data_IF_728842233634
#
_entry.id   IF_728842233634
#
_cell.length_a   1.000
_cell.length_b   1.000
_cell.length_c   1.000
_cell.angle_alpha   90.00
_cell.angle_beta   90.00
_cell.angle_gamma   90.00
#
_symmetry.space_group_name_H-M   'P 1'
#
loop_
_entity.id
_entity.type
_entity.pdbx_description
1 polymer ?
#
# COMPACT_ATOMS: atom_id res chain seq x y z
N UNK A 1 3.33 -36.84 -38.15
CA UNK A 1 2.42 -35.52 -38.05
C UNK A 1 1.40 -35.29 -36.88
N UNK A 2 1.63 -34.80 -35.90
CA UNK A 2 1.47 -34.54 -34.67
C UNK A 2 1.24 -33.40 -34.66
N UNK A 3 -0.02 -32.49 -34.90
CA UNK A 3 -0.37 -31.42 -34.55
C UNK A 3 -0.33 -30.93 -32.86
N UNK A 4 0.72 -30.32 -33.01
CA UNK A 4 0.81 -30.20 -31.16
C UNK A 4 -0.23 -29.08 -31.21
N UNK A 5 -1.44 -28.93 -30.00
CA UNK A 5 -2.35 -27.89 -29.54
C UNK A 5 -1.59 -27.07 -28.77
N UNK A 6 -1.65 -25.93 -29.29
CA UNK A 6 -1.18 -24.94 -28.20
C UNK A 6 -2.40 -24.42 -27.99
N UNK A 7 -2.62 -25.01 -26.74
CA UNK A 7 -4.06 -24.60 -26.16
C UNK A 7 -3.48 -22.96 -25.29
N UNK A 8 -4.08 -21.94 -26.50
CA UNK A 8 -3.94 -21.14 -26.13
C UNK A 8 -4.64 -20.68 -24.53
N UNK A 9 -3.68 -20.75 -23.41
CA UNK A 9 -3.53 -19.53 -22.40
C UNK A 9 -4.25 -18.01 -23.03
N UNK A 10 -5.23 -18.08 -23.37
CA UNK A 10 -6.13 -16.52 -23.33
C UNK A 10 -5.17 -15.94 -21.94
N UNK A 11 -4.43 -15.00 -22.13
CA UNK A 11 -4.06 -14.17 -21.22
C UNK A 11 -5.09 -13.13 -21.09
N UNK A 12 -5.69 -13.43 -20.21
CA UNK A 12 -6.38 -12.09 -20.13
C UNK A 12 -6.14 -10.69 -19.54
N UNK A 13 -5.85 -10.56 -20.73
CA UNK A 13 -5.82 -8.70 -20.95
C UNK A 13 -6.30 -7.85 -19.58
N UNK A 14 -5.51 -7.32 -18.81
CA UNK A 14 -6.04 -6.40 -17.94
C UNK A 14 -6.47 -4.99 -18.64
N UNK A 15 -7.81 -5.15 -19.34
CA UNK A 15 -8.70 -4.13 -20.31
C UNK A 15 -9.76 -3.87 -19.22
N UNK A 16 -9.68 -2.32 -19.30
CA UNK A 16 -10.61 -1.28 -18.59
C UNK A 16 -11.16 -0.36 -19.57
N UNK A 17 -12.29 -0.55 -20.13
CA UNK A 17 -13.08 0.83 -20.28
C UNK A 17 -12.38 2.05 -20.50
N UNK A 18 -12.28 2.97 -21.63
CA UNK A 18 -11.79 4.26 -21.61
C UNK A 18 -12.83 4.87 -20.58
N UNK A 19 -14.10 4.89 -20.43
CA UNK A 19 -15.16 4.87 -19.56
C UNK A 19 -14.66 5.25 -18.32
N UNK A 20 -14.93 3.72 -17.72
CA UNK A 20 -14.40 3.07 -16.46
C UNK A 20 -13.43 4.03 -15.96
N UNK A 21 -12.20 3.92 -16.43
CA UNK A 21 -10.89 4.70 -16.07
C UNK A 21 -11.07 6.62 -16.02
N UNK A 22 -12.25 6.55 -17.14
CA UNK A 22 -12.21 8.71 -16.62
C UNK A 22 -12.90 8.91 -15.81
N UNK A 23 -14.26 7.75 -15.42
CA UNK A 23 -14.95 8.02 -14.03
C UNK A 23 -14.11 7.65 -12.97
N UNK A 24 -13.34 6.42 -12.90
CA UNK A 24 -12.51 6.19 -11.53
C UNK A 24 -11.69 7.46 -11.25
N UNK A 25 -11.45 8.41 -12.28
CA UNK A 25 -10.05 9.17 -11.69
C UNK A 25 -10.89 10.00 -11.43
N UNK A 26 -12.06 10.59 -11.83
CA UNK A 26 -12.84 12.03 -11.22
C UNK A 26 -12.84 11.27 -9.93
N UNK A 27 -13.33 10.30 -9.68
CA UNK A 27 -13.66 10.06 -8.49
C UNK A 27 -12.47 10.34 -7.46
N UNK A 28 -11.28 9.49 -7.70
CA UNK A 28 -10.11 9.66 -7.53
C UNK A 28 -9.79 11.06 -6.95
N UNK A 29 -9.70 11.74 -7.90
CA UNK A 29 -9.71 13.42 -7.39
C UNK A 29 -10.45 14.02 -6.41
N UNK A 30 -11.82 14.09 -6.78
CA UNK A 30 -12.61 14.19 -5.64
C UNK A 30 -12.65 13.64 -4.06
N UNK A 31 -12.24 11.91 -4.06
CA UNK A 31 -11.86 11.84 -2.57
C UNK A 31 -10.54 12.53 -2.18
N UNK A 32 -10.09 12.31 -2.94
CA UNK A 32 -8.19 12.80 -2.85
C UNK A 32 -7.98 14.41 -2.25
N UNK A 33 -9.08 14.98 -2.69
CA UNK A 33 -9.18 17.08 -2.38
C UNK A 33 -9.55 16.73 -0.87
N UNK A 34 -10.41 15.99 -0.76
CA UNK A 34 -11.73 16.22 0.77
C UNK A 34 -10.42 15.22 2.07
N UNK A 35 -9.53 14.21 1.17
CA UNK A 35 -8.57 13.66 1.59
C UNK A 35 -7.13 14.42 2.20
N UNK A 36 -7.26 14.87 0.95
CA UNK A 36 -5.49 15.98 1.31
C UNK A 36 -6.03 17.46 2.48
N UNK A 37 -7.55 17.86 2.42
CA UNK A 37 -7.83 18.98 3.28
C UNK A 37 -7.92 18.09 4.69
N UNK A 38 -7.97 16.64 5.27
CA UNK A 38 -8.25 16.39 6.53
C UNK A 38 -6.88 16.22 7.05
N UNK A 39 -5.79 15.72 5.80
CA UNK A 39 -4.55 15.60 5.64
C UNK A 39 -3.59 17.30 6.22
N UNK A 40 -3.69 17.85 6.00
CA UNK A 40 -3.35 19.20 6.54
C UNK A 40 -3.55 19.36 7.85
N UNK A 41 -5.24 18.93 8.29
CA UNK A 41 -5.47 19.61 10.04
C UNK A 41 -4.47 18.21 10.67
N UNK A 42 -4.31 17.21 10.17
CA UNK A 42 -3.93 16.16 10.93
C UNK A 42 -2.69 16.10 11.31
N UNK A 43 -1.69 16.25 9.97
CA UNK A 43 -0.18 16.98 10.19
C UNK A 43 0.13 17.91 11.05
N UNK A 44 -0.49 19.11 11.34
CA UNK A 44 -0.69 20.03 12.42
C UNK A 44 -0.84 19.42 13.54
N UNK A 45 -1.45 18.70 13.43
CA UNK A 45 -1.97 17.38 15.49
C UNK A 45 -0.61 16.94 15.58
N UNK A 46 0.36 16.01 14.08
CA UNK A 46 1.03 14.99 14.32
C UNK A 46 2.11 15.77 14.39
N UNK A 47 2.34 16.44 13.75
CA UNK A 47 3.60 17.88 14.22
C UNK A 47 3.90 18.45 15.52
N UNK A 48 2.53 18.82 16.72
CA UNK A 48 2.91 19.07 17.78
C UNK A 48 3.13 18.00 18.68
N UNK A 49 2.16 16.75 18.74
CA UNK A 49 2.89 15.62 18.93
C UNK A 49 4.17 15.35 19.18
N UNK A 50 4.65 15.81 17.60
CA UNK A 50 6.30 15.65 17.67
C UNK A 50 7.20 16.05 18.63
N UNK A 51 6.78 17.73 18.54
CA UNK A 51 7.46 18.71 19.05
C UNK A 51 7.47 18.42 20.59
N UNK A 52 6.03 18.13 21.53
CA UNK A 52 5.79 17.61 22.48
C UNK A 52 7.06 16.27 23.05
N UNK A 53 7.05 15.41 22.32
CA UNK A 53 8.10 14.60 22.70
C UNK A 53 9.29 14.61 21.97
N UNK A 54 9.87 15.91 22.03
CA UNK A 54 11.48 16.16 21.69
C UNK A 54 11.60 15.64 20.12
N UNK A 55 11.00 15.29 19.29
CA UNK A 55 11.10 14.59 18.10
C UNK A 55 11.27 15.49 17.10
N UNK A 56 12.52 16.00 16.74
CA UNK A 56 12.83 17.23 15.80
C UNK A 56 13.20 16.82 14.15
N UNK A 57 13.25 15.28 13.63
CA UNK A 57 13.01 15.05 12.65
C UNK A 57 11.92 15.26 11.59
N UNK A 58 12.62 14.71 10.36
CA UNK A 58 11.48 15.16 9.01
C UNK A 58 10.29 14.36 9.72
N UNK A 59 9.01 14.98 9.65
CA UNK A 59 7.46 14.52 9.70
C UNK A 59 7.40 13.67 8.66
N UNK A 60 7.26 14.37 7.24
CA UNK A 60 6.96 13.47 6.28
C UNK A 60 8.43 12.43 5.84
N UNK A 61 7.99 11.30 5.04
CA UNK A 61 8.50 10.24 4.94
C UNK A 61 8.55 9.78 3.28
N UNK A 62 9.64 9.84 2.52
CA UNK A 62 9.46 9.98 0.96
C UNK A 62 9.62 8.09 0.46
N UNK A 63 8.93 7.50 0.10
CA UNK A 63 9.61 5.96 -0.19
C UNK A 63 8.97 5.70 -1.74
N UNK A 64 10.38 5.42 -2.25
CA UNK A 64 10.17 5.05 -3.93
C UNK A 64 8.88 3.84 -4.04
N UNK A 65 8.16 3.36 -4.60
CA UNK A 65 7.58 2.16 -5.07
C UNK A 65 7.20 1.88 -6.69
N UNK A 66 6.99 0.76 -6.77
CA UNK A 66 6.57 0.28 -7.76
C UNK A 66 5.20 1.20 -8.43
N UNK A 67 5.00 1.66 -9.59
CA UNK A 67 4.55 2.51 -10.08
C UNK A 67 3.38 1.16 -11.30
N UNK A 68 2.62 2.01 -12.01
CA UNK A 68 1.69 1.81 -13.15
C UNK A 68 3.04 1.22 -14.12
N UNK A 69 2.79 0.30 -15.01
CA UNK A 69 3.54 -0.04 -15.72
C UNK A 69 5.17 -0.18 -15.44
N UNK A 70 5.22 0.02 -14.32
CA UNK A 70 7.08 -0.66 -13.46
C UNK A 70 7.45 0.56 -13.10
N UNK A 71 7.12 2.05 -13.46
CA UNK A 71 7.79 3.39 -13.24
C UNK A 71 7.88 3.35 -11.80
N UNK A 72 8.91 4.13 -11.41
CA UNK A 72 8.97 4.28 -9.98
C UNK A 72 8.62 6.17 -9.53
N UNK A 73 7.24 4.83 -8.73
CA UNK A 73 6.63 6.54 -8.05
C UNK A 73 7.70 7.09 -6.73
N UNK A 74 6.93 8.17 -6.08
CA UNK A 74 7.87 8.35 -5.16
C UNK A 74 6.10 8.80 -4.14
N UNK A 75 5.62 7.72 -2.74
CA UNK A 75 4.78 8.18 -1.97
C UNK A 75 5.34 8.58 -0.84
N UNK A 76 4.03 8.97 0.18
CA UNK A 76 4.30 9.94 1.10
C UNK A 76 3.85 9.70 2.05
N UNK A 77 3.88 9.20 2.95
CA UNK A 77 4.03 8.59 4.73
C UNK A 77 4.28 10.18 5.95
N UNK A 78 3.70 9.62 6.65
CA UNK A 78 4.13 10.57 8.57
C UNK A 78 5.27 9.41 8.62
N UNK A 79 5.91 9.69 8.94
CA UNK A 79 7.10 9.35 9.93
C UNK A 79 6.61 8.45 10.97
N UNK A 80 6.79 6.87 11.00
CA UNK A 80 6.20 6.46 12.53
C UNK A 80 7.34 5.28 12.80
N UNK A 81 8.16 5.46 12.26
CA UNK A 81 9.57 4.84 12.75
C UNK A 81 10.95 6.04 13.28
N UNK A 82 12.04 5.17 13.74
CA UNK A 82 13.40 5.85 13.58
C UNK A 82 13.56 6.38 12.55
N UNK A 83 14.60 7.36 12.13
CA UNK A 83 15.21 7.93 11.37
C UNK A 83 16.12 6.62 10.77
N UNK A 84 16.85 5.81 11.17
CA UNK A 84 18.02 4.66 10.31
C UNK A 84 17.41 3.48 11.00
N UNK A 85 15.68 3.36 10.01
CA UNK A 85 14.86 1.97 10.62
C UNK A 85 15.29 1.13 9.46
N UNK A 86 15.81 1.25 8.26
CA UNK A 86 16.24 0.25 7.27
C UNK A 86 17.50 -0.18 7.99
N UNK A 87 18.37 0.51 8.47
CA UNK A 87 19.68 -0.05 9.74
C UNK A 87 19.35 -1.15 9.74
N UNK A 88 18.41 -0.53 11.36
CA UNK A 88 18.10 -1.50 12.29
C UNK A 88 17.13 -2.59 11.92
N UNK A 89 16.34 -2.95 10.81
CA UNK A 89 15.90 -3.97 10.28
C UNK A 89 17.15 -4.88 9.69
N UNK A 90 18.11 -4.31 9.11
CA UNK A 90 19.41 -5.16 8.62
C UNK A 90 20.14 -6.26 10.04
N UNK A 91 20.42 -5.13 10.89
CA UNK A 91 20.77 -5.84 12.12
C UNK A 91 20.04 -7.16 12.42
N UNK A 92 18.32 -6.57 12.94
CA UNK A 92 17.88 -7.35 13.36
C UNK A 92 17.19 -8.74 12.91
N UNK A 93 17.33 -8.54 11.10
CA UNK A 93 17.53 -9.93 10.40
C UNK A 93 18.57 -10.63 10.76
N UNK A 94 19.62 -10.02 10.47
CA UNK A 94 21.20 -11.00 11.22
C UNK A 94 21.08 -11.57 12.18
N UNK A 95 20.85 -10.86 13.48
CA UNK A 95 20.71 -11.59 14.31
C UNK A 95 19.88 -12.55 15.08
N UNK A 96 18.88 -12.67 14.63
CA UNK A 96 17.05 -12.78 14.95
C UNK A 96 16.92 -13.73 13.95
N UNK A 97 17.25 -15.28 13.84
CA UNK A 97 16.39 -16.21 13.02
C UNK A 97 15.07 -16.01 12.24
N UNK A 98 14.48 -15.59 13.84
CA UNK A 98 12.87 -16.20 14.04
C UNK A 98 11.85 -14.90 13.39
N UNK A 99 13.12 -13.67 13.61
CA UNK A 99 12.64 -12.70 12.63
C UNK A 99 12.44 -12.55 11.88
N UNK A 100 13.82 -12.99 11.04
CA UNK A 100 14.12 -12.85 9.70
C UNK A 100 13.40 -13.67 8.89
N UNK A 101 12.75 -15.29 9.03
CA UNK A 101 11.13 -15.78 8.58
C UNK A 101 10.78 -15.13 8.31
N UNK A 102 10.14 -14.73 9.97
CA UNK A 102 8.88 -13.59 10.33
C UNK A 102 8.85 -12.72 8.94
N UNK A 103 9.70 -12.03 9.08
CA UNK A 103 9.81 -10.96 7.99
C UNK A 103 9.85 -11.72 6.56
N UNK A 104 10.73 -12.33 6.12
CA UNK A 104 10.65 -13.28 4.93
C UNK A 104 9.32 -13.34 4.83
N UNK A 105 8.55 -14.09 5.22
CA UNK A 105 6.52 -14.67 4.84
C UNK A 105 5.74 -13.22 5.39
N UNK A 106 5.81 -12.42 5.93
CA UNK A 106 5.01 -11.43 6.08
C UNK A 106 5.13 -10.15 5.54
N UNK A 107 6.86 -9.97 5.68
CA UNK A 107 7.24 -8.30 4.97
C UNK A 107 7.29 -7.46 6.22
N UNK A 108 6.85 -7.90 7.64
CA UNK A 108 6.66 -7.41 8.40
C UNK A 108 6.98 -7.97 9.68
N UNK A 109 7.37 -7.28 10.97
CA UNK A 109 7.62 -7.88 12.20
C UNK A 109 6.63 -7.20 12.85
N UNK A 110 5.84 -7.88 13.57
CA UNK A 110 4.61 -8.35 14.64
C UNK A 110 5.15 -6.90 15.66
N UNK A 111 6.08 -7.56 16.23
CA UNK A 111 6.71 -6.39 17.40
C UNK A 111 7.98 -5.40 17.03
N UNK A 112 7.72 -4.37 15.54
CA UNK A 112 8.86 -3.94 15.15
C UNK A 112 9.10 -2.90 16.07
N UNK A 113 10.73 -3.02 16.67
CA UNK A 113 11.59 -2.17 17.57
C UNK A 113 11.63 -0.75 17.17
N UNK A 114 11.77 -0.79 15.64
CA UNK A 114 11.83 0.30 14.86
C UNK A 114 10.47 1.55 14.64
N UNK A 115 9.35 1.04 15.35
CA UNK A 115 8.51 2.15 15.25
C UNK A 115 8.39 2.61 16.93
N UNK A 116 8.45 4.39 16.82
CA UNK A 116 8.45 5.02 17.64
C UNK A 116 7.04 5.06 18.63
N UNK A 117 7.15 5.49 19.98
CA UNK A 117 5.65 5.42 20.63
C UNK A 117 4.84 6.03 19.66
N UNK A 118 5.38 7.30 19.36
CA UNK A 118 3.88 8.20 18.64
C UNK A 118 3.33 7.51 17.09
N UNK A 119 4.36 6.52 16.28
CA UNK A 119 4.27 6.08 15.81
C UNK A 119 3.27 4.59 15.54
N UNK A 120 3.29 4.09 16.91
CA UNK A 120 2.43 2.58 16.87
C UNK A 120 1.19 3.53 17.23
N UNK A 121 1.18 4.56 17.81
CA UNK A 121 -0.51 5.68 17.52
C UNK A 121 -0.77 5.67 15.70
N UNK A 122 0.07 6.29 15.50
CA UNK A 122 0.00 6.75 14.13
C UNK A 122 -0.41 5.36 12.90
N UNK A 123 0.25 4.43 12.98
CA UNK A 123 0.26 3.16 12.53
C UNK A 123 -1.55 2.43 13.00
N UNK A 124 -1.83 2.48 14.16
CA UNK A 124 -3.03 1.65 14.30
C UNK A 124 -4.14 2.38 14.17
N UNK A 125 -4.24 4.26 13.50
CA UNK A 125 -5.57 4.79 12.72
C UNK A 125 -4.66 4.98 11.30
N UNK A 126 -3.84 3.96 10.85
CA UNK A 126 -3.44 4.61 9.21
C UNK A 126 -3.44 6.00 8.90
N UNK A 127 -3.15 6.85 10.08
CA UNK A 127 -2.92 8.16 10.05
C UNK A 127 -1.71 8.36 9.59
N UNK A 128 -0.33 7.32 9.23
CA UNK A 128 0.59 7.66 8.47
C UNK A 128 0.34 7.45 7.15
N UNK A 129 -0.46 7.00 6.37
CA UNK A 129 -0.91 7.26 5.03
C UNK A 129 -1.71 8.13 4.47
N UNK A 130 -2.45 9.20 5.37
CA UNK A 130 -3.07 9.79 5.21
C UNK A 130 -2.69 11.19 3.64
N UNK A 131 -0.87 11.32 3.81
CA UNK A 131 -0.52 12.12 2.96
C UNK A 131 0.23 11.59 1.43
N UNK A 132 -0.64 10.19 1.13
CA UNK A 132 -0.98 9.62 -0.27
C UNK A 132 -2.15 10.17 -0.88
N UNK A 133 -3.00 10.91 -0.25
CA UNK A 133 -3.90 11.48 -1.13
C UNK A 133 -3.73 12.76 -1.76
N UNK A 134 -2.24 13.38 -1.37
CA UNK A 134 -1.52 14.32 -2.50
C UNK A 134 -1.38 13.63 -3.28
N UNK A 135 -0.56 12.43 -3.03
CA UNK A 135 0.05 11.57 -4.54
C UNK A 135 -1.03 10.67 -5.25
N UNK A 136 -2.79 10.73 -4.76
CA UNK A 136 -3.74 10.52 -5.57
C UNK A 136 -4.08 11.91 -6.91
N UNK A 137 -4.07 13.00 -6.04
CA UNK A 137 -3.92 14.27 -6.61
C UNK A 137 -3.39 14.38 -7.83
N UNK A 138 -1.82 14.09 -7.52
CA UNK A 138 -0.71 13.95 -8.20
C UNK A 138 -0.61 12.98 -9.38
N UNK A 139 -1.81 12.11 -9.14
CA UNK A 139 -1.67 10.93 -10.05
C UNK A 139 -0.90 9.92 -10.17
N UNK A 140 0.10 10.00 -8.98
CA UNK A 140 1.10 8.90 -9.30
C UNK A 140 0.08 7.57 -8.20
N UNK A 141 -0.93 7.45 -7.46
CA UNK A 141 -1.73 6.86 -6.88
C UNK A 141 -3.19 6.75 -6.88
N UNK A 142 -4.31 6.22 -6.93
CA UNK A 142 -5.44 5.77 -6.97
C UNK A 142 -6.10 5.92 -5.90
N UNK A 143 -6.99 5.82 -5.53
CA UNK A 143 -7.73 5.63 -4.08
C UNK A 143 -7.79 4.65 -3.74
N UNK A 144 -8.03 3.47 -5.00
CA UNK A 144 -8.14 2.19 -4.85
C UNK A 144 -7.35 1.50 -5.77
N UNK A 145 -6.52 0.48 -5.79
CA UNK A 145 -5.73 -0.26 -6.02
C UNK A 145 -4.94 -1.45 -5.67
N UNK A 146 -3.50 -2.01 -6.25
CA UNK A 146 -2.70 -3.20 -5.56
C UNK A 146 -1.84 -2.23 -4.31
N UNK A 147 -1.56 -2.79 -3.94
CA UNK A 147 -0.23 -2.35 -2.99
C UNK A 147 0.70 -1.82 -3.89
N UNK A 148 1.19 -0.54 -3.45
CA UNK A 148 2.58 0.04 -3.90
C UNK A 148 3.46 -1.14 -3.93
N UNK A 149 3.80 -1.75 -4.22
CA UNK A 149 5.36 -3.02 -3.85
C UNK A 149 6.29 -2.05 -3.90
N UNK A 150 7.78 -2.70 -3.04
CA UNK A 150 8.79 -1.71 -3.09
C UNK A 150 9.93 -2.77 -4.62
N UNK A 151 10.79 -2.12 -4.59
CA UNK A 151 11.66 -2.36 -5.90
C UNK A 151 12.31 -3.87 -5.52
N UNK A 152 12.69 -3.77 -4.18
CA UNK A 152 13.02 -5.24 -3.97
C UNK A 152 12.37 -6.41 -3.59
N UNK A 153 10.93 -6.26 -3.50
CA UNK A 153 9.94 -6.97 -3.72
C UNK A 153 9.77 -7.87 -4.90
N UNK A 154 10.01 -6.80 -5.91
CA UNK A 154 9.75 -7.70 -7.48
C UNK A 154 9.88 -8.71 -8.05
N UNK A 155 11.13 -9.06 -7.52
CA UNK A 155 11.46 -10.84 -7.67
C UNK A 155 10.78 -11.51 -7.71
N UNK A 156 10.62 -11.85 -5.75
CA UNK A 156 9.42 -12.61 -4.95
C UNK A 156 8.01 -12.70 -5.68
N UNK A 157 7.64 -11.10 -6.46
CA UNK A 157 6.56 -11.18 -7.01
C UNK A 157 6.15 -11.81 -8.63
N UNK A 158 7.08 -12.36 -8.75
CA UNK A 158 6.94 -13.11 -9.78
C UNK A 158 6.11 -13.36 -10.92
N UNK A 159 4.94 -14.98 -11.19
CA UNK A 159 4.10 -14.37 -12.33
C UNK A 159 3.20 -13.40 -12.43
N UNK A 160 3.00 -12.73 -10.55
CA UNK A 160 1.75 -11.76 -10.36
C UNK A 160 2.36 -10.06 -11.19
N UNK A 161 4.04 -10.38 -11.15
CA UNK A 161 4.16 -8.73 -11.38
C UNK A 161 3.41 -8.20 -12.45
N UNK A 162 3.58 -8.79 -13.72
CA UNK A 162 2.78 -8.41 -15.22
C UNK A 162 1.29 -7.79 -14.99
N UNK A 163 0.51 -8.65 -14.14
CA UNK A 163 -0.82 -8.30 -14.04
C UNK A 163 -1.02 -7.01 -13.02
N UNK A 164 -0.31 -7.00 -12.20
CA UNK A 164 -0.27 -6.26 -10.75
C UNK A 164 0.01 -4.94 -11.80
N UNK A 165 1.16 -4.64 -12.19
CA UNK A 165 1.87 -3.30 -12.34
C UNK A 165 1.06 -2.75 -13.93
N UNK A 166 0.03 -3.20 -14.22
CA UNK A 166 -0.88 -2.91 -15.70
C UNK A 166 -2.11 -1.95 -14.90
N UNK A 167 -2.20 -2.01 -13.53
CA UNK A 167 -3.00 -1.26 -13.05
C UNK A 167 -2.67 0.15 -11.65
N UNK A 168 -3.09 1.31 -12.49
CA UNK A 168 -2.16 2.06 -10.81
C UNK A 168 -1.95 2.17 -9.67
N UNK A 169 -1.03 1.39 -8.65
CA UNK A 169 -1.51 1.51 -7.35
C UNK A 169 -2.47 2.24 -6.13
N UNK A 170 -2.49 1.91 -5.05
CA UNK A 170 -4.10 2.47 -4.70
C UNK A 170 -3.44 2.43 -3.02
N UNK A 171 -4.10 3.73 -2.09
CA UNK A 171 -4.02 3.81 -0.98
C UNK A 171 -4.37 2.92 -0.38
N UNK A 172 -5.35 2.28 -1.03
CA UNK A 172 -6.49 1.11 -0.09
C UNK A 172 -6.41 0.38 -1.14
N UNK A 173 -7.02 -0.79 -1.02
CA UNK A 173 -6.81 -2.02 -1.94
C UNK A 173 -7.65 -3.62 -1.69
N UNK A 174 -7.95 -4.62 -2.14
CA UNK A 174 -8.71 -5.49 -2.06
C UNK A 174 -8.16 -6.16 -1.17
N UNK A 175 -6.69 -6.57 -1.15
CA UNK A 175 -6.19 -7.62 0.10
C UNK A 175 -6.22 -6.87 1.30
N UNK A 176 -6.14 -5.51 1.63
CA UNK A 176 -5.91 -4.59 2.80
C UNK A 176 -7.12 -4.34 3.56
N UNK A 177 -8.44 -4.80 2.67
CA UNK A 177 -9.57 -5.02 3.38
C UNK A 177 -10.04 -6.24 3.47
N UNK A 178 -9.71 -7.31 2.93
CA UNK A 178 -10.13 -8.78 3.29
C UNK A 178 -9.17 -9.71 3.62
N UNK A 179 -8.00 -9.28 4.03
CA UNK A 179 -6.63 -9.94 4.12
C UNK A 179 -6.73 -10.05 5.73
N UNK A 180 -6.61 -10.19 6.59
CA UNK A 180 -6.15 -10.54 8.22
C UNK A 180 -4.28 -10.03 7.75
N UNK A 181 -4.45 -9.98 9.18
CA UNK A 181 -2.92 -9.45 9.78
C UNK A 181 -1.85 -10.40 9.29
N UNK A 182 -2.04 -11.65 9.43
CA UNK A 182 -1.19 -12.85 8.78
C UNK A 182 -1.22 -13.13 7.64
N UNK A 183 -2.39 -12.54 6.69
CA UNK A 183 -1.86 -12.83 5.26
C UNK A 183 -0.56 -13.42 4.77
N UNK A 184 -0.07 -13.94 4.39
CA UNK A 184 1.78 -14.10 3.61
C UNK A 184 1.52 -13.57 2.20
N UNK A 185 2.97 -13.24 1.91
CA UNK A 185 3.12 -11.99 0.77
C UNK A 185 2.63 -12.76 -0.84
N UNK A 186 2.57 -14.26 -0.80
CA UNK A 186 2.10 -14.58 -2.36
C UNK A 186 0.86 -14.54 -1.66
N UNK A 187 -0.28 -14.75 -0.74
CA UNK A 187 -1.49 -14.16 -0.64
C UNK A 187 -2.44 -13.04 -0.96
N UNK A 188 -1.41 -12.08 -0.97
CA UNK A 188 -1.33 -10.88 -1.15
C UNK A 188 -1.54 -10.62 -2.32
N UNK A 189 -0.45 -10.84 -3.04
CA UNK A 189 -0.41 -10.93 -4.49
C UNK A 189 -1.36 -11.95 -5.34
N UNK A 190 -1.71 -12.71 -4.89
CA UNK A 190 -3.03 -13.63 -5.61
C UNK A 190 -4.23 -12.68 -5.59
N UNK A 191 -4.94 -11.65 -4.22
CA UNK A 191 -5.75 -10.72 -4.35
C UNK A 191 -5.42 -9.38 -5.40
N UNK A 192 -4.28 -9.32 -5.19
CA UNK A 192 -4.10 -7.74 -6.13
C UNK A 192 -4.14 -8.27 -7.25
N UNK A 193 -3.99 -9.22 -7.32
CA UNK A 193 -3.98 -10.34 -9.30
C UNK A 193 -5.38 -10.33 -9.56
N UNK A 194 -5.96 -10.75 -8.67
CA UNK A 194 -7.74 -10.68 -8.84
C UNK A 194 -8.42 -9.66 -9.13
N UNK A 195 -8.13 -8.55 -8.00
CA UNK A 195 -8.66 -6.98 -8.08
C UNK A 195 -7.99 -6.59 -9.63
N UNK A 196 -6.72 -6.81 -9.81
CA UNK A 196 -6.50 -6.42 -11.33
C UNK A 196 -7.41 -6.62 -12.36
N UNK A 197 -7.72 -7.69 -12.18
CA UNK A 197 -8.55 -8.52 -13.30
C UNK A 197 -10.37 -7.75 -13.44
N UNK A 198 -10.51 -8.34 -12.00
CA UNK A 198 -12.24 -7.79 -12.21
C UNK A 198 -12.17 -6.82 -11.00
N UNK A 199 -11.71 -5.62 -11.15
CA UNK A 199 -12.08 -4.42 -10.85
C UNK A 199 -13.64 -3.64 -11.61
N UNK A 200 -14.31 -2.97 -10.39
CA UNK A 200 -15.39 -2.87 -11.36
C UNK A 200 -15.70 -1.20 -10.33
N UNK A 201 -16.02 -0.02 -10.22
CA UNK A 201 -16.42 0.96 -9.44
C UNK A 201 -17.36 0.58 -8.23
N UNK A 202 -18.37 -0.92 -8.28
CA UNK A 202 -18.69 -0.79 -7.46
C UNK A 202 -18.25 -1.81 -6.14
N UNK A 203 -17.26 -2.73 -7.04
CA UNK A 203 -15.90 -3.23 -6.27
C UNK A 203 -15.31 -2.01 -5.34
N UNK A 204 -14.86 -0.89 -6.20
CA UNK A 204 -13.82 0.23 -5.49
C UNK A 204 -14.51 1.10 -4.33
N UNK A 205 -15.54 1.18 -4.67
CA UNK A 205 -16.72 2.01 -3.48
C UNK A 205 -16.49 0.70 -1.75
N UNK A 206 -16.69 -0.50 -2.04
CA UNK A 206 -17.08 -1.57 -1.79
C UNK A 206 -15.77 -1.97 -0.57
N UNK A 207 -14.70 -1.51 -1.14
CA UNK A 207 -12.95 -1.36 -0.48
C UNK A 207 -12.96 -0.23 -0.20
N UNK A 208 -13.64 1.11 -0.29
CA UNK A 208 -13.75 2.03 0.45
C UNK A 208 -13.99 2.31 1.96
N UNK A 209 -15.13 2.33 1.39
CA UNK A 209 -16.91 1.16 2.80
C UNK A 209 -15.80 0.50 3.88
N UNK A 210 -15.26 -0.49 3.30
CA UNK A 210 -14.65 -1.40 4.34
C UNK A 210 -12.88 -0.89 4.83
N UNK A 211 -12.53 -0.34 4.28
CA UNK A 211 -11.57 1.06 4.73
C UNK A 211 -11.67 1.32 5.72
N UNK A 212 -12.60 2.57 5.86
CA UNK A 212 -13.04 3.02 7.01
C UNK A 212 -13.90 2.64 7.96
N UNK A 213 -14.47 1.34 7.66
CA UNK A 213 -15.22 1.06 8.84
C UNK A 213 -13.86 0.13 9.70
N UNK A 214 -13.12 -0.45 9.15
CA UNK A 214 -11.19 -1.11 9.84
C UNK A 214 -10.44 0.26 10.65
N UNK A 215 -10.56 1.26 10.06
CA UNK A 215 -9.85 2.40 10.12
C UNK A 215 -10.78 2.70 11.65
N UNK A 216 -12.19 3.04 11.63
CA UNK A 216 -13.06 3.38 13.15
C UNK A 216 -12.92 1.60 14.13
N UNK A 217 -13.09 0.77 13.55
CA UNK A 217 -12.95 -0.33 14.32
C UNK A 217 -11.62 -0.99 15.13
N UNK A 218 -10.36 -0.29 14.54
CA UNK A 218 -8.88 -0.46 14.96
C UNK A 218 -8.59 -2.04 14.33
N UNK A 219 -9.21 -2.55 13.00
CA UNK A 219 -8.77 -4.01 12.72
C UNK A 219 -7.92 -3.54 11.55
N UNK A 220 -6.84 -4.60 12.07
CA UNK A 220 -5.91 -4.72 10.81
C UNK A 220 -4.40 -3.66 10.80
N UNK A 221 -4.22 -2.87 11.81
CA UNK A 221 -3.37 -1.76 11.78
C UNK A 221 -2.25 -2.63 13.21
N UNK A 222 -1.59 -3.76 12.82
CA UNK A 222 -0.09 -3.72 13.32
C UNK A 222 0.57 -4.66 12.34
#
# INVERSE_FOLDING_TARGET
MSKGNKGAETQNEVRSPKAFLFIKRVIDILGALVGTILTFFVLLIVKIAFLVTGDKEQLIFKQTRIGKNGEPIKIHKIRSMVVNADEVLETILKEDSEKAEEYRVYKKLKDDPRITKVGRFIRRYSIDELPQFFDVLTGQLSLVGPRPYLFKEKDEMGKYYDTIIKVKPGVTGFWQVNGRSNTDFETRLKMDKYYCRTRTLGMDFGIVFKTVYKVFKKEGAE
#
